data_IF_212744323670
#
_entry.id   IF_212744323670
#
_cell.length_a   1.000
_cell.length_b   1.000
_cell.length_c   1.000
_cell.angle_alpha   90.00
_cell.angle_beta   90.00
_cell.angle_gamma   90.00
#
_symmetry.space_group_name_H-M   'P 1'
#
loop_
_entity.id
_entity.type
_entity.pdbx_description
1 polymer ?
#
# COMPACT_ATOMS: atom_id res chain seq x y z
N UNK A 1 -11.63 -35.33 -20.19
CA UNK A 1 -9.96 -34.95 -19.58
C UNK A 1 -9.32 -33.41 -19.83
N UNK A 2 -9.76 -33.18 -21.31
CA UNK A 2 -9.24 -31.71 -21.62
C UNK A 2 -9.94 -30.45 -20.71
N UNK A 3 -11.26 -30.40 -20.29
CA UNK A 3 -11.80 -30.03 -19.60
C UNK A 3 -11.13 -29.63 -18.11
N UNK A 4 -10.83 -31.06 -17.54
CA UNK A 4 -10.90 -31.04 -16.40
C UNK A 4 -9.20 -30.42 -16.03
N UNK A 5 -8.17 -30.63 -16.66
CA UNK A 5 -7.33 -30.29 -17.12
C UNK A 5 -7.35 -28.14 -17.22
N UNK A 6 -7.89 -28.03 -17.89
CA UNK A 6 -7.92 -26.56 -18.02
C UNK A 6 -8.59 -25.85 -16.55
N UNK A 7 -9.89 -26.19 -16.19
CA UNK A 7 -9.92 -25.76 -14.83
C UNK A 7 -8.94 -26.05 -13.65
N UNK A 8 -7.77 -26.94 -13.33
CA UNK A 8 -7.40 -27.15 -12.51
C UNK A 8 -6.10 -26.31 -13.00
N UNK A 9 -5.77 -25.94 -14.61
CA UNK A 9 -4.65 -24.84 -14.29
C UNK A 9 -5.44 -23.33 -14.23
N UNK A 10 -6.55 -23.02 -14.16
CA UNK A 10 -7.10 -21.66 -13.50
C UNK A 10 -7.34 -21.60 -11.82
N UNK A 11 -7.46 -22.99 -12.02
CA UNK A 11 -7.56 -22.30 -10.02
C UNK A 11 -6.28 -22.70 -9.29
N UNK A 12 -5.07 -23.34 -9.95
CA UNK A 12 -3.27 -22.78 -9.85
C UNK A 12 -3.34 -21.61 -9.87
N UNK A 13 -3.40 -21.13 -10.99
CA UNK A 13 -2.93 -19.54 -11.55
C UNK A 13 -4.35 -18.77 -10.71
N UNK A 14 -5.44 -19.12 -10.36
CA UNK A 14 -6.02 -18.26 -9.56
C UNK A 14 -5.00 -18.02 -7.56
N UNK A 15 -4.59 -19.21 -7.37
CA UNK A 15 -4.34 -19.67 -6.31
C UNK A 15 -3.15 -18.44 -6.05
N UNK A 16 -2.14 -18.70 -7.27
CA UNK A 16 -0.31 -18.41 -7.94
C UNK A 16 -0.41 -16.32 -7.79
N UNK A 17 -1.72 -16.52 -8.39
CA UNK A 17 -2.26 -15.02 -8.50
C UNK A 17 -2.06 -14.19 -6.89
N UNK A 18 -2.42 -15.06 -5.73
CA UNK A 18 -2.73 -14.73 -4.75
C UNK A 18 -1.56 -14.49 -3.73
N UNK A 19 -1.10 -13.22 -3.56
CA UNK A 19 -0.23 -13.18 -1.80
C UNK A 19 -0.92 -12.70 -0.73
N UNK A 20 -1.05 -14.04 0.09
CA UNK A 20 -1.55 -13.84 1.60
C UNK A 20 -1.07 -12.59 2.34
N UNK A 21 -1.83 -11.79 2.87
CA UNK A 21 -1.20 -10.69 3.23
C UNK A 21 -0.22 -11.13 4.74
N UNK A 22 0.33 -10.48 5.42
CA UNK A 22 2.15 -11.03 6.19
C UNK A 22 2.39 -9.95 6.93
N UNK A 23 2.37 -10.88 8.18
CA UNK A 23 3.39 -9.08 9.08
C UNK A 23 5.12 -9.60 8.76
N UNK A 24 5.31 -8.54 8.67
CA UNK A 24 6.68 -8.15 8.48
C UNK A 24 7.21 -7.41 9.63
N UNK A 25 8.86 -8.15 10.42
CA UNK A 25 9.43 -7.88 11.47
C UNK A 25 10.15 -6.63 11.08
N UNK A 26 9.85 -5.27 12.17
CA UNK A 26 10.73 -4.03 11.51
C UNK A 26 11.13 -3.52 12.86
N UNK A 27 11.87 -2.26 12.63
CA UNK A 27 11.96 -1.44 13.99
C UNK A 27 11.52 -0.63 13.57
N UNK A 28 10.95 -0.29 14.72
CA UNK A 28 10.03 1.18 15.25
C UNK A 28 11.48 1.92 15.67
N UNK A 29 11.19 3.53 14.82
CA UNK A 29 12.29 4.74 15.50
C UNK A 29 11.33 5.55 15.43
N UNK A 30 11.51 6.89 16.04
CA UNK A 30 10.82 7.67 15.95
C UNK A 30 11.92 8.80 15.28
N UNK A 31 10.97 10.22 14.97
CA UNK A 31 11.33 11.77 14.66
C UNK A 31 10.34 12.54 15.75
N UNK A 32 10.87 13.96 15.88
CA UNK A 32 10.37 14.59 16.60
C UNK A 32 10.60 16.08 15.28
N UNK A 33 9.86 17.35 16.05
CA UNK A 33 9.78 18.49 15.68
C UNK A 33 11.18 19.01 16.04
N UNK A 34 12.26 20.13 14.67
CA UNK A 34 13.34 20.33 15.06
C UNK A 34 14.37 19.35 16.09
N UNK A 35 14.43 18.50 15.46
CA UNK A 35 15.90 17.64 15.90
C UNK A 35 16.39 17.80 15.41
N UNK A 36 17.72 17.45 14.95
CA UNK A 36 18.69 17.13 14.58
C UNK A 36 19.28 16.62 13.04
N UNK A 37 18.10 16.03 12.71
CA UNK A 37 18.48 15.64 11.13
C UNK A 37 17.20 16.70 10.27
N UNK A 38 16.54 17.77 10.43
CA UNK A 38 15.88 18.41 9.68
C UNK A 38 13.69 18.27 9.98
N UNK A 39 14.02 17.55 10.99
CA UNK A 39 12.60 17.56 10.88
C UNK A 39 11.90 18.68 11.37
N UNK A 40 10.81 18.61 10.24
CA UNK A 40 9.86 20.66 10.93
C UNK A 40 8.94 19.59 11.64
N UNK A 41 7.98 21.18 12.20
CA UNK A 41 6.64 20.60 12.91
C UNK A 41 5.16 20.69 11.44
N UNK A 42 5.59 19.98 10.56
CA UNK A 42 4.41 19.72 9.11
C UNK A 42 5.31 18.68 8.50
N UNK A 43 4.10 17.77 9.06
CA UNK A 43 4.88 16.49 7.77
C UNK A 43 4.81 16.68 6.10
N UNK A 44 5.11 15.60 5.78
CA UNK A 44 5.10 15.82 3.94
C UNK A 44 3.51 15.84 3.54
N UNK A 45 2.76 15.15 4.06
CA UNK A 45 1.54 15.40 3.42
C UNK A 45 0.28 17.25 3.82
N UNK A 46 0.87 17.90 4.39
CA UNK A 46 1.06 19.19 4.92
C UNK A 46 0.38 19.36 6.13
N UNK A 47 -0.27 18.35 6.90
CA UNK A 47 -0.40 18.21 8.28
C UNK A 47 0.94 19.16 9.50
N UNK A 48 0.13 19.79 10.34
CA UNK A 48 1.47 19.97 11.24
C UNK A 48 1.19 19.42 12.67
N UNK A 49 1.45 20.17 13.26
CA UNK A 49 1.60 19.46 14.81
C UNK A 49 0.44 20.17 15.42
N UNK A 50 -0.47 21.01 15.11
CA UNK A 50 -1.70 21.62 15.66
C UNK A 50 -2.47 21.09 15.30
N UNK A 51 -2.49 19.98 14.04
CA UNK A 51 -3.77 18.93 13.54
C UNK A 51 -3.79 17.79 14.13
N UNK A 52 -3.30 17.71 14.93
CA UNK A 52 -2.53 16.32 15.69
C UNK A 52 -3.04 16.57 17.17
N UNK A 53 -3.58 15.43 17.56
CA UNK A 53 -3.68 14.98 19.04
C UNK A 53 -1.99 13.82 19.40
N UNK A 54 -2.24 14.05 20.54
CA UNK A 54 -0.77 13.44 21.49
C UNK A 54 -1.84 12.17 21.99
N UNK A 55 -1.35 10.72 22.31
CA UNK A 55 -1.51 10.00 23.47
C UNK A 55 -0.60 9.77 24.42
N UNK A 56 -0.90 9.05 25.21
CA UNK A 56 0.13 9.09 26.69
C UNK A 56 1.47 8.83 26.18
N UNK A 57 1.75 8.07 25.47
CA UNK A 57 3.29 7.76 24.90
C UNK A 57 3.84 8.87 24.24
N UNK A 58 2.92 10.04 24.46
CA UNK A 58 3.47 11.13 23.36
C UNK A 58 3.43 10.86 22.29
N UNK A 59 3.13 10.17 21.60
CA UNK A 59 3.24 9.88 19.89
C UNK A 59 2.10 10.62 19.45
N UNK A 60 1.92 11.72 18.25
CA UNK A 60 1.13 12.70 17.55
C UNK A 60 0.19 11.59 17.00
N UNK A 61 -0.97 11.69 16.83
CA UNK A 61 -2.03 10.88 16.44
C UNK A 61 -2.81 12.16 15.34
N UNK A 62 -3.92 11.33 14.47
CA UNK A 62 -4.33 12.14 13.31
C UNK A 62 -5.56 10.65 13.29
N UNK A 63 -7.26 11.53 13.78
CA UNK A 63 -8.31 10.49 13.64
C UNK A 63 -8.19 9.28 14.14
N UNK A 64 -7.35 9.33 15.96
CA UNK A 64 -6.68 8.47 16.71
C UNK A 64 -6.10 7.02 15.84
N UNK A 65 -5.19 7.53 15.14
CA UNK A 65 -4.26 6.62 13.94
C UNK A 65 -2.88 7.29 14.56
N UNK A 66 -1.50 6.56 14.42
CA UNK A 66 -0.21 7.13 14.63
C UNK A 66 -0.03 7.61 13.91
N UNK A 67 0.73 9.22 13.54
CA UNK A 67 1.19 9.63 12.61
C UNK A 67 2.86 8.73 12.20
N UNK A 68 3.04 8.52 11.66
CA UNK A 68 4.50 7.42 10.84
C UNK A 68 4.99 8.14 9.66
N UNK A 69 6.16 7.76 9.63
CA UNK A 69 6.85 8.38 8.07
C UNK A 69 7.32 7.04 7.78
N UNK A 70 7.54 6.69 6.77
CA UNK A 70 7.74 5.51 6.21
C UNK A 70 8.70 6.13 4.55
N UNK A 71 9.40 4.76 3.79
CA UNK A 71 9.43 5.08 2.48
C UNK A 71 8.64 5.13 1.66
N UNK A 72 8.08 6.54 1.06
CA UNK A 72 7.06 6.61 -0.05
C UNK A 72 7.39 6.54 -1.36
N UNK A 73 6.41 5.81 -2.17
CA UNK A 73 6.10 5.15 -3.47
C UNK A 73 7.08 6.18 -3.87
N UNK A 74 6.59 7.38 -4.22
CA UNK A 74 6.90 8.62 -5.05
C UNK A 74 8.50 8.77 -4.88
N UNK A 75 9.17 8.85 -3.96
CA UNK A 75 10.41 9.03 -3.67
C UNK A 75 11.31 8.26 -4.52
N UNK A 76 11.09 6.81 -4.76
CA UNK A 76 11.89 6.03 -5.93
C UNK A 76 11.99 6.69 -7.20
N UNK A 77 10.65 7.11 -7.81
CA UNK A 77 10.15 7.84 -9.03
C UNK A 77 10.80 9.24 -8.81
N UNK A 78 11.19 9.93 -8.23
CA UNK A 78 11.79 11.05 -8.27
C UNK A 78 13.22 11.99 -7.87
N UNK A 79 13.73 12.30 -9.08
CA UNK A 79 15.32 13.02 -8.85
C UNK A 79 14.96 14.38 -8.07
N UNK A 80 14.16 14.89 -7.58
CA UNK A 80 13.87 16.22 -7.01
C UNK A 80 13.56 16.24 -5.61
N UNK A 81 13.98 17.33 -4.89
CA UNK A 81 13.63 17.77 -3.77
C UNK A 81 14.39 16.61 -2.83
N UNK A 82 13.79 16.77 -1.26
CA UNK A 82 13.98 15.91 -0.23
C UNK A 82 13.92 14.53 -0.90
N UNK A 83 13.31 13.70 -2.02
CA UNK A 83 12.72 12.89 -3.07
C UNK A 83 14.46 11.96 -3.07
N UNK A 84 15.32 13.25 -4.11
CA UNK A 84 16.38 13.37 -4.91
C UNK A 84 17.58 12.38 -4.30
N UNK A 85 17.64 12.20 -2.83
CA UNK A 85 18.27 11.32 -2.08
C UNK A 85 18.08 9.73 -2.57
N UNK A 86 17.21 8.96 -2.61
CA UNK A 86 16.20 7.82 -2.34
C UNK A 86 15.37 7.32 -3.50
N UNK A 87 16.13 6.73 -4.43
CA UNK A 87 15.93 6.93 -5.89
C UNK A 87 15.86 5.09 -5.84
N UNK A 88 16.32 4.17 -4.90
CA UNK A 88 16.09 3.00 -4.44
C UNK A 88 15.74 2.53 -3.32
N UNK A 89 15.30 0.95 -3.47
CA UNK A 89 14.78 0.64 -1.94
C UNK A 89 15.13 -0.72 -2.23
N UNK A 90 16.07 -1.18 -0.64
CA UNK A 90 16.38 -2.76 -0.49
C UNK A 90 15.34 -3.58 -0.90
N UNK A 91 15.94 -4.76 -1.58
CA UNK A 91 15.01 -6.47 -1.73
C UNK A 91 14.39 -6.15 -0.43
N UNK A 92 13.34 -6.69 -0.33
CA UNK A 92 12.32 -6.95 0.38
C UNK A 92 11.66 -6.21 1.56
N UNK A 93 12.30 -4.96 1.46
CA UNK A 93 11.33 -3.78 1.82
C UNK A 93 10.14 -3.36 0.77
N UNK A 94 9.40 -2.42 2.47
CA UNK A 94 8.13 -2.39 1.38
C UNK A 94 7.72 -0.45 1.50
N UNK A 95 7.28 -0.13 0.73
CA UNK A 95 7.16 0.96 0.21
C UNK A 95 5.63 1.31 0.08
N UNK A 96 5.25 2.96 0.92
CA UNK A 96 3.18 3.10 1.00
C UNK A 96 3.25 5.18 0.41
N UNK A 97 1.94 5.30 0.16
CA UNK A 97 1.57 6.28 -0.16
C UNK A 97 0.90 7.19 1.01
N UNK A 98 1.72 8.47 0.58
CA UNK A 98 0.89 8.97 1.88
C UNK A 98 -0.61 8.98 2.12
N UNK A 99 -1.24 9.29 2.87
CA UNK A 99 -2.57 8.55 3.63
C UNK A 99 -2.98 6.76 3.44
N UNK A 100 -1.52 5.70 3.51
CA UNK A 100 -1.66 5.16 3.51
C UNK A 100 -2.57 4.45 4.90
N UNK A 101 -3.39 3.80 5.32
CA UNK A 101 -3.51 3.44 6.56
C UNK A 101 -2.70 1.97 7.15
N UNK A 102 -1.83 1.63 8.08
CA UNK A 102 -1.08 0.55 8.27
C UNK A 102 -1.46 0.18 10.30
N UNK A 103 -1.50 -1.76 10.20
CA UNK A 103 -1.50 -1.78 11.43
C UNK A 103 -0.06 -1.98 11.90
N UNK A 104 0.31 -1.49 13.07
CA UNK A 104 1.51 -1.53 13.99
C UNK A 104 1.09 -2.97 14.99
N UNK A 105 2.03 -3.55 15.34
CA UNK A 105 2.59 -4.14 16.06
C UNK A 105 3.80 -3.98 17.38
N UNK A 106 3.72 -3.90 18.80
CA UNK A 106 4.95 -3.32 19.14
C UNK A 106 4.73 -2.99 21.03
N UNK A 107 5.55 -3.68 21.38
CA UNK A 107 5.36 -3.32 23.41
C UNK A 107 3.78 -4.25 23.50
N UNK A 108 3.42 -5.61 23.03
CA UNK A 108 2.61 -6.29 23.53
C UNK A 108 1.64 -5.62 22.70
N UNK A 109 0.61 -4.40 21.86
CA UNK A 109 0.05 -3.55 21.91
C UNK A 109 -0.12 -3.60 20.25
N UNK A 110 -1.52 -3.42 19.61
CA UNK A 110 -1.84 -3.19 18.21
C UNK A 110 -2.22 -1.77 17.98
N UNK A 111 -1.60 -0.83 17.36
CA UNK A 111 -1.99 0.23 16.67
C UNK A 111 -2.31 0.43 15.21
N UNK A 112 -3.40 1.10 15.02
CA UNK A 112 -3.77 1.81 13.47
C UNK A 112 -3.29 3.16 13.49
N UNK A 113 -2.18 3.08 12.22
CA UNK A 113 -1.10 4.07 12.01
C UNK A 113 -1.58 4.59 10.76
N UNK A 114 -1.36 5.64 10.53
CA UNK A 114 -1.26 6.80 8.99
C UNK A 114 -0.10 7.31 8.73
N UNK A 115 0.07 6.42 7.50
CA UNK A 115 1.54 7.54 6.74
C UNK A 115 1.41 9.02 6.35
N UNK A 116 1.69 9.71 6.94
CA UNK A 116 1.84 11.08 6.77
C UNK A 116 2.85 12.09 6.09
N UNK A 117 4.12 11.27 6.72
CA UNK A 117 5.51 12.05 6.00
C UNK A 117 6.42 10.75 5.61
N UNK A 118 7.46 11.79 4.91
CA UNK A 118 8.52 10.50 4.21
C UNK A 118 9.82 10.46 5.29
N UNK A 119 10.56 9.02 5.33
CA UNK A 119 11.45 8.53 5.97
C UNK A 119 12.44 8.40 5.43
N UNK A 120 13.73 9.31 5.13
CA UNK A 120 15.17 8.92 4.70
C UNK A 120 15.63 7.70 4.75
N UNK A 121 15.59 7.85 6.35
CA UNK A 121 16.49 6.36 7.16
C UNK A 121 15.69 5.31 6.51
N UNK A 122 14.39 5.30 6.44
CA UNK A 122 13.83 4.07 6.30
C UNK A 122 14.21 3.54 5.01
N UNK A 123 14.65 4.32 3.88
CA UNK A 123 15.58 3.17 2.86
C UNK A 123 16.77 2.85 3.10
N UNK A 124 17.51 2.65 4.29
CA UNK A 124 18.36 2.17 4.21
C UNK A 124 18.90 1.10 4.45
N UNK A 125 19.62 0.24 4.23
CA UNK A 125 20.19 -1.43 4.29
C UNK A 125 20.64 -1.47 5.61
N UNK A 126 19.33 -2.11 6.33
CA UNK A 126 19.48 -2.41 7.60
C UNK A 126 19.08 -3.97 7.91
N UNK A 127 19.09 -4.39 8.80
CA UNK A 127 18.76 -5.96 9.29
C UNK A 127 17.05 -5.87 9.14
N UNK A 128 16.35 -5.06 10.13
CA UNK A 128 14.74 -4.52 9.85
C UNK A 128 14.61 -3.48 9.16
N UNK A 129 13.78 -3.15 8.38
CA UNK A 129 13.57 -2.43 7.60
C UNK A 129 12.54 -1.06 8.72
N UNK A 130 13.33 0.04 8.47
CA UNK A 130 12.82 1.05 9.85
C UNK A 130 11.42 1.56 9.15
N UNK A 131 10.87 2.10 10.50
CA UNK A 131 9.55 2.86 10.24
C UNK A 131 9.42 4.06 11.48
N UNK A 132 9.37 5.38 11.17
CA UNK A 132 9.54 6.20 12.04
C UNK A 132 8.25 6.93 12.57
N UNK A 133 8.40 7.16 13.95
CA UNK A 133 6.53 7.29 14.46
C UNK A 133 7.31 8.99 14.72
N UNK A 134 5.97 9.84 14.61
CA UNK A 134 6.53 11.20 15.56
C UNK A 134 5.95 11.35 16.56
N UNK A 135 6.94 11.52 17.01
CA UNK A 135 6.13 12.11 18.86
C UNK A 135 7.02 13.33 18.89
N UNK A 136 6.24 14.06 20.27
CA UNK A 136 6.33 14.98 20.65
C UNK A 136 7.68 15.84 21.05
N UNK A 137 8.34 15.16 21.20
CA UNK A 137 10.02 15.43 22.08
C UNK A 137 11.06 14.54 22.07
N UNK A 138 11.88 14.78 22.22
CA UNK A 138 13.49 14.18 22.44
C UNK A 138 12.79 13.05 24.23
N UNK A 139 12.43 13.07 24.66
CA UNK A 139 11.89 12.53 25.65
C UNK A 139 10.84 11.34 25.32
N UNK A 140 10.54 11.31 24.08
CA UNK A 140 9.42 10.30 23.67
C UNK A 140 10.14 9.53 22.77
N UNK A 141 11.45 9.22 22.73
CA UNK A 141 11.99 8.48 22.09
C UNK A 141 11.83 6.75 21.59
N UNK A 142 11.52 6.54 20.29
CA UNK A 142 11.67 5.28 20.35
C UNK A 142 12.46 4.63 19.41
N UNK A 143 12.78 3.35 20.15
CA UNK A 143 13.52 2.25 19.44
C UNK A 143 13.29 0.90 19.41
N UNK A 144 12.19 0.58 18.79
CA UNK A 144 11.96 -0.95 19.55
C UNK A 144 11.91 -1.81 18.34
N UNK A 145 11.85 -2.83 18.23
CA UNK A 145 11.36 -3.99 17.71
C UNK A 145 9.75 -4.29 17.31
N UNK A 146 9.07 -4.35 16.43
CA UNK A 146 8.05 -5.07 16.05
C UNK A 146 7.69 -5.44 14.99
N UNK A 147 5.98 -5.51 14.34
CA UNK A 147 5.64 -6.10 13.48
C UNK A 147 4.75 -4.83 12.77
N UNK A 148 4.93 -5.16 10.92
CA UNK A 148 3.99 -4.44 10.32
C UNK A 148 2.90 -5.48 9.92
N UNK A 149 1.44 -5.24 9.81
CA UNK A 149 0.27 -6.02 9.01
C UNK A 149 0.49 -5.03 7.60
N UNK A 150 1.66 -6.09 6.69
CA UNK A 150 1.25 -5.65 4.81
C UNK A 150 0.15 -6.43 4.50
N UNK A 151 -0.15 -5.73 4.06
CA UNK A 151 -1.93 -5.67 3.30
C UNK A 151 -1.34 -5.52 1.71
N UNK A 152 -0.89 -6.92 0.65
CA UNK A 152 -0.89 -6.89 -0.57
C UNK A 152 -2.08 -6.34 -1.16
N UNK A 153 -1.49 -5.81 -2.06
CA UNK A 153 -2.42 -4.54 -2.73
C UNK A 153 -2.75 -6.06 -3.87
N UNK A 154 -3.95 -6.11 -4.20
CA UNK A 154 -4.76 -7.24 -4.92
C UNK A 154 -4.03 -6.43 -6.50
N UNK A 155 -3.45 -6.91 -7.08
CA UNK A 155 -3.15 -6.68 -8.91
C UNK A 155 -4.76 -6.65 -9.57
N UNK A 156 -5.49 -6.22 -9.49
CA UNK A 156 -6.77 -6.63 -10.06
C UNK A 156 -6.90 -6.63 -11.79
N UNK A 157 -5.54 -6.22 -12.63
CA UNK A 157 -4.94 -6.25 -13.82
C UNK A 157 -4.64 -7.44 -14.20
N UNK A 158 -4.10 -8.23 -13.24
CA UNK A 158 -3.76 -9.93 -13.20
C UNK A 158 -5.45 -10.60 -13.40
N UNK A 159 -6.04 -10.20 -12.00
CA UNK A 159 -7.49 -10.93 -12.50
C UNK A 159 -7.86 -10.86 -13.10
N UNK A 160 -8.12 -9.53 -13.57
CA UNK A 160 -8.83 -9.17 -14.55
C UNK A 160 -8.42 -9.91 -16.34
N UNK A 161 -7.17 -9.80 -16.88
CA UNK A 161 -6.71 -10.78 -17.92
C UNK A 161 -7.38 -12.01 -17.77
N UNK A 162 -6.61 -12.54 -16.32
CA UNK A 162 -7.43 -14.37 -16.23
C UNK A 162 -8.19 -14.41 -16.65
N UNK A 163 -9.52 -13.62 -15.89
CA UNK A 163 -11.00 -14.25 -15.81
C UNK A 163 -11.55 -13.61 -17.35
N UNK A 164 -10.76 -13.07 -18.20
CA UNK A 164 -10.92 -12.92 -19.94
C UNK A 164 -10.30 -13.71 -20.63
N UNK A 165 -9.21 -14.47 -19.97
CA UNK A 165 -8.76 -15.29 -20.86
C UNK A 165 -9.65 -16.98 -20.74
N UNK A 166 -10.05 -16.89 -19.77
CA UNK A 166 -10.70 -17.87 -19.17
C UNK A 166 -11.83 -17.70 -20.09
N UNK A 167 -12.63 -16.43 -20.38
CA UNK A 167 -13.81 -16.78 -21.19
C UNK A 167 -13.60 -16.85 -22.50
N UNK A 168 -12.96 -16.23 -22.65
CA UNK A 168 -11.84 -16.86 -24.49
C UNK A 168 -11.95 -17.93 -24.73
N UNK A 169 -11.44 -18.99 -23.93
CA UNK A 169 -11.09 -20.71 -23.53
C UNK A 169 -12.66 -21.10 -23.46
N UNK A 170 -13.67 -20.91 -22.74
CA UNK A 170 -14.72 -21.11 -23.27
C UNK A 170 -15.50 -21.11 -23.93
N UNK A 171 -15.82 -20.28 -24.63
CA UNK A 171 -15.91 -20.05 -26.03
C UNK A 171 -15.65 -20.73 -27.01
N UNK A 172 -14.29 -20.40 -27.04
CA UNK A 172 -13.08 -21.80 -28.03
C UNK A 172 -14.18 -23.30 -27.66
N UNK A 173 -14.25 -23.74 -26.24
CA UNK A 173 -14.58 -24.97 -26.05
C UNK A 173 -16.15 -25.39 -26.46
N UNK A 174 -17.01 -24.18 -26.47
CA UNK A 174 -18.33 -23.70 -27.07
C UNK A 174 -19.26 -24.57 -26.06
N UNK A 175 -18.61 -24.10 -24.62
CA UNK A 175 -19.46 -24.24 -23.32
C UNK A 175 -20.13 -22.80 -23.21
N UNK A 176 -20.03 -21.47 -23.67
CA UNK A 176 -20.59 -20.48 -23.81
C UNK A 176 -20.67 -20.22 -25.20
N UNK A 177 -22.28 -19.49 -25.98
CA UNK A 177 -22.51 -19.02 -26.70
C UNK A 177 -22.43 -17.43 -26.51
N UNK A 178 -21.62 -16.79 -27.34
CA UNK A 178 -21.65 -15.53 -26.80
C UNK A 178 -22.35 -14.81 -27.71
N UNK A 179 -23.08 -15.22 -28.58
CA UNK A 179 -24.13 -14.66 -29.75
C UNK A 179 -24.88 -13.16 -28.59
N UNK A 180 -25.78 -13.81 -27.60
CA UNK A 180 -26.45 -12.79 -26.51
C UNK A 180 -26.22 -12.04 -26.29
N UNK A 181 -24.59 -12.27 -25.58
CA UNK A 181 -23.84 -10.93 -25.19
C UNK A 181 -23.25 -9.96 -25.65
N UNK A 182 -23.11 -10.38 -26.74
CA UNK A 182 -22.50 -9.36 -28.12
C UNK A 182 -23.48 -8.77 -28.59
N UNK A 183 -25.15 -9.20 -28.87
CA UNK A 183 -26.17 -8.58 -29.05
C UNK A 183 -26.44 -7.28 -27.58
N UNK A 184 -26.37 -7.84 -26.61
CA UNK A 184 -26.27 -6.95 -25.63
C UNK A 184 -25.47 -5.88 -25.37
N UNK A 185 -24.19 -5.87 -25.54
CA UNK A 185 -23.10 -5.22 -25.57
C UNK A 185 -23.17 -4.01 -26.49
N UNK A 186 -23.51 -4.62 -28.21
CA UNK A 186 -24.32 -3.67 -29.36
C UNK A 186 -25.56 -2.65 -28.84
N UNK A 187 -26.52 -2.90 -28.08
CA UNK A 187 -27.10 -2.51 -27.18
C UNK A 187 -27.09 -1.55 -26.26
N UNK A 188 -26.13 -1.77 -25.51
CA UNK A 188 -25.55 -1.19 -24.79
C UNK A 188 -24.74 0.16 -24.72
N UNK A 189 -23.92 -0.05 -26.04
CA UNK A 189 -22.73 1.19 -26.71
C UNK A 189 -23.60 1.95 -27.60
N UNK A 190 -24.87 1.50 -28.35
CA UNK A 190 -26.29 2.17 -28.72
C UNK A 190 -26.34 3.36 -27.92
N UNK A 191 -26.69 3.08 -26.87
CA UNK A 191 -27.58 4.02 -25.85
C UNK A 191 -26.31 5.08 -25.42
N UNK A 192 -25.21 4.43 -24.96
CA UNK A 192 -24.10 5.88 -24.81
C UNK A 192 -24.41 7.00 -25.61
N UNK A 193 -23.86 5.81 -27.08
CA UNK A 193 -23.68 6.86 -28.01
C UNK A 193 -24.92 8.16 -28.17
N UNK A 194 -25.90 7.94 -27.96
CA UNK A 194 -27.50 8.64 -27.91
C UNK A 194 -26.98 9.28 -26.96
N UNK A 195 -26.56 9.23 -25.69
CA UNK A 195 -26.60 10.22 -24.58
C UNK A 195 -25.74 11.31 -24.39
N UNK A 196 -24.60 11.08 -25.37
CA UNK A 196 -23.21 11.53 -25.34
C UNK A 196 -23.34 12.69 -26.65
N UNK A 197 -24.15 12.56 -27.53
CA UNK A 197 -24.33 13.23 -28.97
C UNK A 197 -25.85 14.28 -28.39
N UNK A 198 -26.38 14.40 -27.41
CA UNK A 198 -26.93 15.56 -26.69
C UNK A 198 -26.53 16.31 -25.63
#
# INVERSE_FOLDING_TARGET
MKKIITILLIIIFIILSYKPSYYQDVRFTSYHPNDKTGSTKCTASGYCIKSFDINDEGIYTYDDKLVIATPVNRCTKSNTGVCSKYNSLPKGYNQFDIYDELKLYFNDKQYDAIVLDICGACYWKEEHQRYDLFVKSKSNIIDTYGQVYIKEKINYYFIFISIFLFFILLIQMKLINIKPLIKYIKRYLSKIKRQVMR
#
